data_IF_435068342328
#
_entry.id   IF_435068342328
#
_cell.length_a   1.000
_cell.length_b   1.000
_cell.length_c   1.000
_cell.angle_alpha   90.00
_cell.angle_beta   90.00
_cell.angle_gamma   90.00
#
_symmetry.space_group_name_H-M   'P 1'
#
loop_
_entity.id
_entity.type
_entity.pdbx_description
1 polymer ?
#
# COMPACT_ATOMS: atom_id res chain seq x y z
N UNK A 1 -22.17 26.73 -16.82
CA UNK A 1 -21.44 26.45 -16.03
C UNK A 1 -20.55 25.43 -15.95
N UNK A 2 -20.04 25.04 -17.47
CA UNK A 2 -19.53 23.64 -17.09
C UNK A 2 -17.68 23.89 -17.13
N UNK A 3 -17.35 23.65 -15.72
CA UNK A 3 -16.15 24.08 -15.62
C UNK A 3 -15.13 23.06 -16.50
N UNK A 4 -13.69 23.55 -16.94
CA UNK A 4 -13.14 22.17 -17.47
C UNK A 4 -12.23 21.43 -16.64
N UNK A 5 -12.76 20.80 -16.11
CA UNK A 5 -12.12 19.74 -15.28
C UNK A 5 -11.15 18.23 -16.17
N UNK A 6 -11.61 18.55 -17.57
CA UNK A 6 -11.30 17.31 -18.33
C UNK A 6 -9.54 17.29 -18.60
N UNK A 7 -8.78 18.23 -18.91
CA UNK A 7 -7.98 18.71 -18.50
C UNK A 7 -6.62 17.95 -17.33
N UNK A 8 -7.19 18.40 -16.20
CA UNK A 8 -7.19 18.50 -14.80
C UNK A 8 -7.20 17.25 -14.23
N UNK A 9 -8.00 16.22 -15.21
CA UNK A 9 -8.61 14.99 -14.69
C UNK A 9 -8.02 14.16 -15.41
N UNK A 10 -7.44 14.28 -16.96
CA UNK A 10 -6.75 13.65 -17.77
C UNK A 10 -5.11 13.59 -16.90
N UNK A 11 -4.39 14.99 -16.59
CA UNK A 11 -3.40 15.13 -15.70
C UNK A 11 -3.08 14.26 -15.02
N UNK A 12 -4.11 14.55 -13.70
CA UNK A 12 -4.12 13.34 -12.82
C UNK A 12 -4.15 12.39 -13.32
N UNK A 13 -4.95 11.81 -13.83
CA UNK A 13 -5.11 10.40 -14.50
C UNK A 13 -3.50 9.61 -14.59
N UNK A 14 -2.59 10.80 -15.86
CA UNK A 14 -1.79 10.38 -16.27
C UNK A 14 -0.83 9.78 -15.15
N UNK A 15 -0.49 10.93 -14.21
CA UNK A 15 0.30 11.12 -13.02
C UNK A 15 0.50 9.68 -12.36
N UNK A 16 -1.32 9.52 -12.18
CA UNK A 16 -1.18 8.63 -11.11
C UNK A 16 -0.86 6.75 -12.39
N UNK A 17 -1.55 6.95 -13.58
CA UNK A 17 -0.76 6.00 -13.93
C UNK A 17 0.68 5.80 -14.07
N UNK A 18 1.68 6.92 -14.21
CA UNK A 18 3.01 6.80 -14.37
C UNK A 18 3.65 6.18 -13.20
N UNK A 19 3.09 6.87 -11.82
CA UNK A 19 3.54 6.44 -10.47
C UNK A 19 2.58 5.00 -10.20
N UNK A 20 1.65 4.56 -10.90
CA UNK A 20 1.45 2.91 -10.70
C UNK A 20 2.62 2.16 -11.89
N UNK A 21 2.84 2.53 -13.08
CA UNK A 21 3.70 1.94 -13.77
C UNK A 21 5.21 1.57 -13.05
N UNK A 22 5.63 2.97 -12.18
CA UNK A 22 6.99 3.36 -10.95
C UNK A 22 6.88 1.94 -10.93
N UNK A 23 5.65 1.89 -9.36
CA UNK A 23 4.91 0.96 -8.50
C UNK A 23 5.02 -0.25 -9.11
N UNK A 24 6.63 -1.13 -9.91
CA UNK A 24 6.86 -2.25 -9.84
C UNK A 24 6.85 -3.10 -8.88
N UNK A 25 7.22 -4.54 -8.93
CA UNK A 25 7.17 -5.64 -8.49
C UNK A 25 8.03 -4.91 -7.35
N UNK A 26 7.01 -5.23 -5.89
CA UNK A 26 8.05 -4.29 -4.65
C UNK A 26 9.41 -5.00 -3.58
N UNK A 27 10.42 -5.51 -4.23
CA UNK A 27 11.10 -6.19 -3.97
C UNK A 27 12.12 -5.24 -3.66
N UNK A 28 13.26 -6.16 -2.87
CA UNK A 28 14.82 -5.44 -2.39
C UNK A 28 15.34 -4.65 -3.59
N UNK A 29 14.95 -4.47 -4.78
CA UNK A 29 15.84 -3.59 -5.86
C UNK A 29 15.91 -2.44 -5.18
N UNK A 30 16.90 -1.91 -5.35
CA UNK A 30 17.48 -0.55 -5.12
C UNK A 30 16.25 0.60 -5.89
N UNK A 31 15.52 1.75 -5.35
CA UNK A 31 14.75 2.12 -6.24
C UNK A 31 13.23 1.55 -6.75
N UNK A 32 12.89 0.66 -5.86
CA UNK A 32 11.50 0.04 -5.48
C UNK A 32 10.70 0.91 -5.02
N UNK A 33 9.34 0.98 -5.87
CA UNK A 33 8.47 1.70 -5.05
C UNK A 33 7.38 0.87 -3.64
N UNK A 34 7.72 1.28 -2.43
CA UNK A 34 7.14 0.50 -1.71
C UNK A 34 5.57 1.31 -1.55
N UNK A 35 4.83 0.44 -1.69
CA UNK A 35 3.35 1.01 -0.68
C UNK A 35 2.87 1.20 0.53
N UNK A 36 2.31 2.14 1.22
CA UNK A 36 2.29 2.40 2.24
C UNK A 36 1.13 2.61 3.30
N UNK A 37 0.82 1.64 4.03
CA UNK A 37 -0.27 1.64 4.75
C UNK A 37 0.21 2.70 6.01
N UNK A 38 -0.44 3.59 6.81
CA UNK A 38 -0.29 4.37 7.92
C UNK A 38 -1.08 4.39 9.16
N UNK A 39 -0.78 3.51 9.99
CA UNK A 39 -1.46 3.41 10.90
C UNK A 39 -0.57 3.09 12.16
N UNK A 40 0.16 2.38 12.52
CA UNK A 40 0.25 1.86 13.79
C UNK A 40 1.97 1.48 14.13
N UNK A 41 2.58 1.34 14.75
CA UNK A 41 3.89 0.54 14.76
C UNK A 41 3.59 -0.75 14.91
N UNK A 42 4.62 -1.33 13.60
CA UNK A 42 4.91 -2.62 13.50
C UNK A 42 6.39 -3.05 13.99
N UNK A 43 6.50 -4.20 14.66
CA UNK A 43 7.94 -4.92 14.91
C UNK A 43 8.42 -6.14 13.65
N UNK A 44 9.38 -6.11 13.31
CA UNK A 44 9.79 -7.75 12.83
C UNK A 44 9.52 -8.56 13.63
N UNK A 45 9.41 -9.32 12.99
CA UNK A 45 9.10 -11.63 13.05
C UNK A 45 7.66 -10.85 13.72
N UNK A 46 7.08 -9.66 14.16
CA UNK A 46 5.58 -9.45 14.97
C UNK A 46 4.69 -9.65 14.36
N UNK A 47 3.28 -10.81 14.29
CA UNK A 47 2.27 -11.13 13.67
C UNK A 47 1.22 -9.68 14.04
N UNK A 48 0.87 -8.96 13.05
CA UNK A 48 -0.35 -7.92 12.80
C UNK A 48 -1.37 -8.19 12.42
N UNK A 49 -2.09 -8.53 12.75
CA UNK A 49 -3.80 -8.58 11.68
C UNK A 49 -4.89 -7.21 12.39
N UNK A 50 -5.09 -6.83 11.01
CA UNK A 50 -5.25 -5.26 10.46
C UNK A 50 -6.94 -5.52 10.09
N UNK A 51 -7.67 -4.68 10.05
CA UNK A 51 -8.64 -4.44 9.82
C UNK A 51 -8.66 -2.83 8.66
N UNK A 52 -8.68 -3.12 7.50
CA UNK A 52 -8.44 -1.94 6.95
C UNK A 52 -10.08 -1.60 6.50
N UNK A 53 -10.28 -0.68 6.78
CA UNK A 53 -11.70 0.23 6.60
C UNK A 53 -11.62 0.93 5.72
N UNK A 54 -10.65 2.10 5.43
CA UNK A 54 -10.33 3.41 4.39
C UNK A 54 -10.23 2.81 3.22
N UNK A 55 -11.24 3.36 2.21
CA UNK A 55 -11.27 2.85 0.96
C UNK A 55 -9.92 3.41 0.08
N UNK A 56 -8.97 4.46 0.52
CA UNK A 56 -7.88 4.19 -0.21
C UNK A 56 -7.34 3.28 -0.14
N UNK A 57 -6.72 2.35 0.35
CA UNK A 57 -5.95 1.51 0.51
C UNK A 57 -6.79 0.39 -0.41
N UNK A 58 -7.68 0.25 -0.77
CA UNK A 58 -8.81 -0.73 -1.77
C UNK A 58 -7.37 -0.62 -2.93
N UNK A 59 -6.98 -0.53 -4.11
CA UNK A 59 -6.32 -0.43 -4.91
C UNK A 59 -4.84 -1.30 -4.43
N UNK A 60 -4.52 -0.39 -3.23
CA UNK A 60 -3.02 -0.49 -2.76
C UNK A 60 -3.20 -2.26 -2.45
N UNK A 61 -4.33 -2.86 -1.67
CA UNK A 61 -4.12 -4.40 -1.06
C UNK A 61 -4.17 -5.15 -2.35
N UNK A 62 -4.77 -4.63 -3.37
CA UNK A 62 -5.20 -5.50 -4.66
C UNK A 62 -3.68 -5.43 -5.15
N UNK A 63 -2.99 -4.49 -5.83
CA UNK A 63 -1.81 -4.53 -5.72
C UNK A 63 -0.90 -5.41 -5.39
N UNK A 64 -0.65 -5.31 -3.81
CA UNK A 64 0.58 -6.00 -3.08
C UNK A 64 -0.31 -7.49 -3.61
N UNK A 65 -1.75 -8.09 -3.51
CA UNK A 65 -1.69 -9.38 -3.52
C UNK A 65 -1.57 -9.86 -4.99
N UNK A 66 -1.70 -8.91 -6.46
CA UNK A 66 -1.65 -9.28 -7.80
C UNK A 66 0.29 -9.03 -8.01
N UNK A 67 0.79 -8.69 -7.02
CA UNK A 67 2.53 -8.40 -7.33
C UNK A 67 3.58 -9.39 -7.39
N UNK A 68 3.23 -10.55 -6.71
CA UNK A 68 3.76 -12.05 -6.39
C UNK A 68 4.31 -11.83 -4.91
N UNK A 69 4.41 -10.79 -4.18
CA UNK A 69 5.49 -10.77 -3.60
C UNK A 69 4.69 -10.54 -2.11
N UNK A 70 3.25 -10.58 -2.23
CA UNK A 70 2.37 -10.03 -0.91
C UNK A 70 2.86 -9.43 0.11
N UNK A 71 3.32 -8.16 -0.17
CA UNK A 71 4.10 -7.12 0.83
C UNK A 71 3.59 -5.99 1.09
N UNK A 72 3.90 -4.72 1.97
CA UNK A 72 3.70 -3.20 1.93
C UNK A 72 4.22 -3.14 3.19
N UNK A 73 4.76 -1.62 3.40
CA UNK A 73 5.40 -1.02 4.26
C UNK A 73 4.32 -0.40 5.09
N UNK A 74 4.68 -0.37 6.62
CA UNK A 74 3.99 0.28 7.52
C UNK A 74 4.37 1.21 8.39
N UNK A 75 3.92 2.34 8.45
CA UNK A 75 4.89 3.53 9.13
C UNK A 75 3.59 4.39 10.25
N UNK A 76 4.15 5.07 11.01
CA UNK A 76 3.10 4.92 12.16
C UNK A 76 2.70 6.48 12.15
N UNK A 77 3.25 7.41 10.99
CA UNK A 77 2.82 8.80 10.24
C UNK A 77 3.53 8.93 9.09
N UNK A 78 3.64 10.15 8.34
CA UNK A 78 3.99 10.13 6.93
C UNK A 78 5.27 10.68 7.12
N UNK A 79 5.37 11.37 8.44
CA UNK A 79 7.57 11.82 8.96
C UNK A 79 7.95 11.39 9.59
N UNK A 80 7.73 9.80 9.61
CA UNK A 80 9.10 9.08 10.41
C UNK A 80 10.00 8.65 8.91
N UNK A 81 10.87 8.50 9.36
CA UNK A 81 11.75 8.36 8.63
C UNK A 81 11.91 6.47 8.38
N UNK A 82 11.64 5.79 9.00
CA UNK A 82 11.51 4.24 8.94
C UNK A 82 10.52 3.32 9.52
N UNK A 83 10.12 2.53 8.17
CA UNK A 83 8.76 2.04 8.31
C UNK A 83 9.21 0.00 8.45
N UNK A 84 7.76 -0.63 8.42
CA UNK A 84 8.13 -1.77 9.21
C UNK A 84 7.72 -2.68 7.39
N UNK A 85 8.39 -3.30 6.77
CA UNK A 85 7.96 -4.45 5.78
C UNK A 85 7.07 -5.46 6.48
N UNK A 86 5.66 -5.34 5.75
CA UNK A 86 4.55 -6.26 6.33
C UNK A 86 4.34 -7.24 5.51
N UNK A 87 4.73 -8.39 5.22
CA UNK A 87 4.34 -10.00 4.69
C UNK A 87 3.09 -10.21 4.94
N UNK A 88 1.68 -10.23 4.05
CA UNK A 88 0.60 -10.64 3.72
C UNK A 88 0.35 -12.15 4.00
N UNK A 89 -0.22 -13.05 5.21
CA UNK A 89 -0.08 -14.33 5.07
C UNK A 89 -1.60 -14.84 5.04
N UNK A 90 -2.43 -13.49 5.20
CA UNK A 90 -3.87 -13.84 4.77
C UNK A 90 -4.69 -12.72 4.05
N UNK A 91 -5.76 -13.16 3.61
CA UNK A 91 -6.41 -11.73 3.05
C UNK A 91 -7.59 -12.43 3.14
N UNK A 92 -8.89 -11.35 3.56
CA UNK A 92 -10.16 -11.66 3.56
C UNK A 92 -10.99 -10.15 2.67
N UNK A 93 -11.48 -9.92 1.88
CA UNK A 93 -12.28 -8.86 1.57
C UNK A 93 -13.78 -8.86 1.77
N UNK A 94 -14.26 -7.58 2.56
CA UNK A 94 -15.78 -8.10 2.86
C UNK A 94 -16.18 -7.45 2.30
N UNK A 95 -17.56 -7.72 2.04
CA UNK A 95 -18.75 -6.99 0.55
C UNK A 95 -18.51 -5.88 0.86
N UNK A 96 -18.38 -4.96 1.80
CA UNK A 96 -18.26 -3.36 1.45
C UNK A 96 -17.30 -2.98 1.10
N UNK A 97 -16.45 -3.48 0.87
CA UNK A 97 -14.85 -3.30 -0.07
C UNK A 97 -13.61 -3.08 1.55
N UNK A 98 -14.52 -3.51 2.52
CA UNK A 98 -13.18 -3.36 3.66
C UNK A 98 -12.48 -5.01 3.61
N UNK A 99 -11.02 -4.96 4.46
CA UNK A 99 -10.05 -6.12 4.33
C UNK A 99 -10.12 -6.98 5.79
N UNK A 100 -9.88 -7.18 6.24
CA UNK A 100 -9.20 -8.07 7.06
C UNK A 100 -7.94 -8.69 6.65
N UNK A 101 -6.58 -8.60 7.05
CA UNK A 101 -5.29 -9.09 6.61
C UNK A 101 -4.42 -9.31 7.36
N UNK A 102 -4.00 -10.58 7.61
CA UNK A 102 -3.20 -11.63 8.05
C UNK A 102 -2.06 -10.86 7.94
N UNK A 103 -0.63 -10.09 8.56
CA UNK A 103 0.67 -9.75 8.66
C UNK A 103 1.56 -10.43 9.37
N UNK A 104 2.90 -10.39 9.03
CA UNK A 104 3.73 -10.93 9.92
C UNK A 104 4.79 -9.73 9.45
N UNK A 105 5.35 -8.89 10.69
CA UNK A 105 6.70 -7.89 10.18
C UNK A 105 8.06 -8.43 9.58
N UNK A 106 8.54 -8.17 8.87
CA UNK A 106 9.86 -8.80 7.99
C UNK A 106 10.95 -8.04 8.25
N UNK A 107 11.05 -6.76 7.76
CA UNK A 107 12.10 -6.22 8.39
C UNK A 107 12.15 -4.56 8.11
N UNK A 108 13.03 -3.94 8.30
CA UNK A 108 12.68 -2.12 8.34
C UNK A 108 13.07 -1.79 6.85
N UNK A 109 12.57 -0.92 6.65
CA UNK A 109 13.08 -0.11 5.59
C UNK A 109 13.16 1.52 5.77
N UNK A 110 13.96 2.50 4.55
CA UNK A 110 13.78 4.08 4.81
C UNK A 110 13.08 3.99 3.53
#
# INVERSE_FOLDING_TARGET
>A
MRRHFEAETQARRAQIAREEAAAGDGGDREGAVVPIFICSLAMPAVACNLHIFEPRYRLMMRRCLESGQRQFGMCLNAQVEYGTMLHISGFEQLPDGRSRVQTVGTRRFR
#
